data_IF_159729349485
#
_entry.id   IF_159729349485
#
_cell.length_a   1.000
_cell.length_b   1.000
_cell.length_c   1.000
_cell.angle_alpha   90.00
_cell.angle_beta   90.00
_cell.angle_gamma   90.00
#
_symmetry.space_group_name_H-M   'P 1'
#
loop_
_entity.id
_entity.type
_entity.pdbx_description
1 polymer ?
#
# COMPACT_ATOMS: atom_id res chain seq x y z
N UNK A 1 -3.78 -2.22 -24.36
CA UNK A 1 -5.68 -2.27 -23.92
C UNK A 1 -5.60 -2.43 -22.46
N UNK A 2 -6.23 -1.11 -22.41
CA UNK A 2 -6.86 -0.72 -21.12
C UNK A 2 -7.27 -1.07 -20.05
N UNK A 3 -7.15 -2.09 -19.20
CA UNK A 3 -7.89 -2.97 -18.62
C UNK A 3 -8.27 -2.40 -17.31
N UNK A 4 -9.52 -1.92 -17.53
CA UNK A 4 -10.62 -1.49 -16.37
C UNK A 4 -10.41 -2.13 -15.14
N UNK A 5 -9.53 -1.84 -14.11
CA UNK A 5 -9.71 -2.17 -12.68
C UNK A 5 -11.27 -2.09 -12.67
N UNK A 6 -11.63 -3.34 -11.73
CA UNK A 6 -13.03 -3.30 -10.87
C UNK A 6 -13.26 -2.43 -10.27
N UNK A 7 -14.21 -1.37 -9.92
CA UNK A 7 -14.18 -0.43 -8.43
C UNK A 7 -14.40 -1.42 -7.90
N UNK A 8 -13.81 -1.63 -6.90
CA UNK A 8 -14.17 -2.01 -5.38
C UNK A 8 -15.13 -1.51 -4.81
N UNK A 9 -16.30 -2.02 -4.81
CA UNK A 9 -17.28 -1.37 -4.19
C UNK A 9 -16.90 -1.41 -2.33
N UNK A 10 -16.91 -0.11 -2.18
CA UNK A 10 -16.41 0.74 -1.11
C UNK A 10 -17.38 -0.46 0.15
N UNK A 11 -16.44 -1.27 0.62
CA UNK A 11 -17.23 -2.22 2.21
C UNK A 11 -17.47 -1.08 3.39
N UNK A 12 -18.68 -1.96 3.94
CA UNK A 12 -19.16 -1.39 5.04
C UNK A 12 -18.36 -1.37 6.38
N UNK A 13 -16.84 -1.72 5.77
CA UNK A 13 -16.01 -2.06 7.25
C UNK A 13 -14.96 -1.14 7.76
N UNK A 14 -14.87 -0.47 6.35
CA UNK A 14 -14.08 0.89 6.62
C UNK A 14 -14.51 2.65 6.94
N UNK A 15 -13.61 2.87 7.41
CA UNK A 15 -14.61 4.14 8.10
C UNK A 15 -13.85 5.23 7.45
N UNK A 16 -14.08 6.61 7.31
CA UNK A 16 -13.23 7.52 6.74
C UNK A 16 -11.53 7.90 6.71
N UNK A 17 -10.59 6.95 7.85
CA UNK A 17 -9.49 7.48 7.95
C UNK A 17 -9.25 6.41 7.16
N UNK A 18 -9.64 5.23 7.20
CA UNK A 18 -8.96 3.94 6.16
C UNK A 18 -9.13 4.55 4.33
N UNK A 19 -10.20 5.01 4.31
CA UNK A 19 -10.41 5.42 2.97
C UNK A 19 -9.13 6.14 2.65
N UNK A 20 -9.12 7.38 3.71
CA UNK A 20 -7.76 8.68 3.10
C UNK A 20 -6.42 7.47 3.18
N UNK A 21 -6.41 6.94 4.23
CA UNK A 21 -5.19 6.02 4.02
C UNK A 21 -5.07 5.23 2.72
N UNK A 22 -6.49 4.09 2.29
CA UNK A 22 -6.46 3.92 0.87
C UNK A 22 -5.81 4.97 -0.50
N UNK A 23 -6.70 5.66 -0.12
CA UNK A 23 -6.08 6.64 -1.15
C UNK A 23 -4.41 7.27 -1.12
N UNK A 24 -4.18 7.58 -0.33
CA UNK A 24 -2.97 7.78 0.24
C UNK A 24 -1.88 6.85 -0.61
N UNK A 25 -1.97 5.47 -0.09
CA UNK A 25 -1.86 4.63 0.08
C UNK A 25 -1.37 3.99 -1.87
N UNK A 26 -2.30 4.10 -2.34
CA UNK A 26 -3.08 4.28 -4.02
C UNK A 26 -2.15 4.80 -4.39
N UNK A 27 -2.20 6.07 -4.24
CA UNK A 27 -0.77 7.14 -4.88
C UNK A 27 0.47 7.00 -4.73
N UNK A 28 0.71 6.65 -3.88
CA UNK A 28 2.33 6.01 -3.30
C UNK A 28 2.31 4.89 -4.15
N UNK A 29 1.99 4.16 -4.82
CA UNK A 29 1.69 2.72 -5.79
C UNK A 29 1.91 3.21 -7.04
N UNK A 30 1.09 4.00 -7.52
CA UNK A 30 1.05 4.32 -8.75
C UNK A 30 2.32 5.64 -9.31
N UNK A 31 2.66 6.61 -8.25
CA UNK A 31 4.01 7.34 -8.21
C UNK A 31 5.33 6.51 -8.26
N UNK A 32 5.60 5.37 -7.40
CA UNK A 32 6.66 5.22 -7.18
C UNK A 32 7.05 3.75 -7.27
N UNK A 33 5.86 2.61 -7.70
CA UNK A 33 6.12 1.29 -8.14
C UNK A 33 5.69 0.72 -9.27
N UNK A 34 4.58 1.38 -9.45
CA UNK A 34 3.89 0.57 -10.63
C UNK A 34 4.50 0.99 -12.25
N UNK A 35 5.44 2.28 -12.52
CA UNK A 35 6.05 2.83 -13.47
C UNK A 35 7.64 1.76 -13.65
N UNK A 36 7.65 1.21 -12.05
CA UNK A 36 9.36 0.41 -12.43
C UNK A 36 8.60 -0.92 -12.42
N UNK A 37 7.78 -1.17 -11.54
CA UNK A 37 7.44 -2.66 -11.32
C UNK A 37 7.63 -3.98 -12.07
N UNK A 38 7.45 -3.78 -13.29
CA UNK A 38 7.78 -4.98 -14.85
C UNK A 38 9.28 -5.01 -14.89
N UNK A 39 10.20 -3.74 -14.98
CA UNK A 39 11.86 -4.54 -14.26
C UNK A 39 11.95 -5.03 -13.10
N UNK A 40 11.52 -5.00 -12.39
CA UNK A 40 12.00 -5.13 -10.78
C UNK A 40 11.28 -6.75 -10.83
N UNK A 41 10.48 -7.40 -11.68
CA UNK A 41 9.82 -8.48 -11.16
C UNK A 41 10.92 -9.37 -12.22
N UNK A 42 11.09 -8.94 -13.47
CA UNK A 42 12.12 -9.53 -14.53
C UNK A 42 13.10 -9.58 -13.73
N UNK A 43 14.10 -8.80 -12.88
CA UNK A 43 15.31 -8.75 -12.38
C UNK A 43 15.01 -10.03 -10.70
N UNK A 44 13.96 -9.90 -10.34
CA UNK A 44 13.76 -10.70 -9.37
C UNK A 44 13.81 -10.17 -7.88
N UNK A 45 14.08 -8.36 -8.29
CA UNK A 45 14.56 -8.05 -6.74
C UNK A 45 13.54 -6.38 -7.24
N UNK A 46 12.98 -6.04 -5.68
CA UNK A 46 12.85 -5.05 -5.67
C UNK A 46 14.25 -3.62 -4.70
N UNK A 47 13.93 -2.59 -5.30
CA UNK A 47 15.49 -1.95 -4.82
C UNK A 47 14.93 -1.43 -3.01
N UNK A 48 15.56 -1.11 -2.57
CA UNK A 48 15.92 -0.97 -1.18
C UNK A 48 15.05 0.12 -0.60
N UNK A 49 15.14 1.37 -1.28
CA UNK A 49 14.75 2.62 -1.25
C UNK A 49 13.37 3.10 -1.68
N UNK A 50 12.42 1.51 -2.22
CA UNK A 50 10.81 1.83 -2.25
C UNK A 50 10.82 1.50 -0.84
N UNK A 51 11.82 0.49 0.01
CA UNK A 51 10.78 0.24 1.10
C UNK A 51 11.19 0.98 2.42
N UNK A 52 12.10 2.17 2.08
CA UNK A 52 12.84 3.33 2.75
C UNK A 52 11.45 4.11 2.40
N UNK A 53 11.13 4.73 1.44
CA UNK A 53 10.36 5.84 1.05
C UNK A 53 8.59 5.21 1.94
N UNK A 54 8.60 3.90 1.45
CA UNK A 54 7.31 3.55 2.16
C UNK A 54 6.98 3.65 3.77
N UNK A 55 8.13 3.42 4.42
CA UNK A 55 8.65 3.59 5.55
C UNK A 55 8.29 5.31 6.06
N UNK A 56 8.80 6.48 5.34
CA UNK A 56 9.01 7.94 5.61
C UNK A 56 7.57 7.97 5.28
N UNK A 57 6.41 7.91 4.57
CA UNK A 57 5.21 7.87 4.69
C UNK A 57 4.59 6.50 5.23
N UNK A 58 5.09 6.29 6.22
CA UNK A 58 3.91 5.46 7.03
C UNK A 58 2.89 4.43 6.60
N UNK A 59 3.92 3.40 5.42
CA UNK A 59 3.00 2.39 4.68
C UNK A 59 3.58 0.99 5.55
N UNK A 60 4.77 1.54 6.79
CA UNK A 60 5.16 -0.07 6.94
C UNK A 60 5.43 0.29 8.67
N UNK A 61 4.95 -1.46 8.86
CA UNK A 61 4.88 -1.03 10.27
C UNK A 61 3.09 -0.64 11.11
N UNK A 62 2.53 -1.46 10.71
CA UNK A 62 1.34 -1.02 10.96
C UNK A 62 1.33 -1.28 12.50
N UNK A 63 1.15 -2.55 13.17
CA UNK A 63 1.50 -2.58 14.49
C UNK A 63 3.02 -2.09 15.08
N UNK A 64 3.76 -1.89 14.47
CA UNK A 64 4.71 -1.78 15.25
C UNK A 64 4.21 -0.29 16.07
N UNK A 65 4.89 -0.06 17.56
CA UNK A 65 4.52 1.08 18.45
C UNK A 65 5.01 2.22 17.78
N UNK A 66 4.75 3.29 17.85
CA UNK A 66 5.21 5.22 17.53
C UNK A 66 6.75 5.00 17.94
N UNK A 67 7.37 4.46 19.30
CA UNK A 67 8.41 4.53 20.56
C UNK A 67 9.34 4.03 19.10
N UNK A 68 8.88 2.73 18.21
CA UNK A 68 9.86 2.68 17.29
C UNK A 68 9.67 2.87 15.58
N UNK A 69 9.17 3.95 15.94
CA UNK A 69 8.87 4.17 14.26
C UNK A 69 7.51 4.01 13.67
N UNK A 70 6.63 3.08 14.15
CA UNK A 70 5.60 2.50 13.47
C UNK A 70 4.30 3.05 13.52
N UNK A 71 3.24 2.84 12.53
CA UNK A 71 2.37 3.69 12.57
C UNK A 71 1.10 3.71 14.36
N UNK A 72 1.30 2.38 14.93
CA UNK A 72 0.72 2.77 16.32
C UNK A 72 -0.53 1.95 16.28
N UNK A 73 -1.44 1.47 14.91
CA UNK A 73 -2.34 0.92 14.98
C UNK A 73 -2.72 -0.61 15.30
N UNK A 74 -1.98 -1.08 16.44
CA UNK A 74 -2.07 -2.50 17.32
C UNK A 74 -3.69 -3.23 16.58
N UNK A 75 -4.06 -2.50 17.22
CA UNK A 75 -6.17 -3.25 17.26
C UNK A 75 -6.29 -3.21 15.75
N UNK A 76 -6.04 -2.66 14.86
CA UNK A 76 -6.81 -2.32 13.44
C UNK A 76 -6.00 -2.60 12.41
N UNK A 77 -6.36 -4.51 11.74
CA UNK A 77 -5.86 -4.90 10.64
C UNK A 77 -6.39 -4.22 9.48
N UNK A 78 -7.45 -3.45 9.51
CA UNK A 78 -8.24 -2.79 8.53
C UNK A 78 -6.92 -1.99 7.64
N UNK A 79 -6.65 -1.18 8.11
CA UNK A 79 -5.33 -0.89 7.19
C UNK A 79 -4.03 -1.96 6.69
N UNK A 80 -3.76 -2.80 6.95
CA UNK A 80 -3.22 -4.08 6.26
C UNK A 80 -3.95 -4.69 5.13
N UNK A 81 -5.30 -5.22 5.68
CA UNK A 81 -6.27 -5.29 4.52
C UNK A 81 -5.95 -4.40 3.46
N UNK A 82 -5.89 -3.06 3.93
CA UNK A 82 -5.86 -2.16 2.09
C UNK A 82 -4.60 -1.82 1.57
N UNK A 83 -3.36 -2.35 2.43
CA UNK A 83 -2.09 -2.77 1.68
C UNK A 83 -2.41 -3.42 0.28
N UNK A 84 -2.25 -5.16 1.32
CA UNK A 84 -3.14 -5.35 0.23
C UNK A 84 -3.64 -5.46 -0.64
N UNK A 85 -5.18 -5.02 -0.45
CA UNK A 85 -6.00 -5.20 -1.49
C UNK A 85 -5.19 -3.62 -2.74
N UNK A 86 -4.82 -2.51 -1.97
CA UNK A 86 -4.38 -1.75 -3.31
C UNK A 86 -3.03 -2.51 -3.84
N UNK A 87 -2.30 -3.52 -3.43
CA UNK A 87 -1.07 -3.99 -4.17
C UNK A 87 -2.01 -5.05 -5.63
N UNK A 88 -3.04 -6.01 -5.19
CA UNK A 88 -3.86 -6.76 -5.70
C UNK A 88 -4.69 -5.88 -7.00
N UNK A 89 -5.34 -4.66 -6.81
CA UNK A 89 -5.30 -3.88 -7.53
C UNK A 89 -4.37 -2.96 -8.40
N UNK A 90 -3.37 -2.96 -7.95
CA UNK A 90 -2.44 -2.59 -9.22
C UNK A 90 -1.61 -3.60 -9.61
N UNK A 91 -1.95 -5.15 -9.70
CA UNK A 91 -1.34 -5.84 -10.33
C UNK A 91 0.04 -6.18 -10.18
N UNK A 92 0.54 -5.91 -8.61
CA UNK A 92 1.36 -5.94 -7.87
C UNK A 92 1.35 -7.73 -7.09
N UNK A 93 1.83 -8.63 -8.31
CA UNK A 93 2.21 -9.86 -7.67
C UNK A 93 2.14 -11.03 -8.50
#
# INVERSE_FOLDING_TARGET
MATTQPALSRRAIYEDDHEDFRESFRRFLANEVVPHYEQWEQDGIVPREIFAKAGEHGFLGMQVPEEYGGAGVGDDFRFNAIIGEECCAANLG
#
